data_IF_872606265552
#
_entry.id   IF_872606265552
#
_cell.length_a   1.000
_cell.length_b   1.000
_cell.length_c   1.000
_cell.angle_alpha   90.00
_cell.angle_beta   90.00
_cell.angle_gamma   90.00
#
_symmetry.space_group_name_H-M   'P 1'
#
loop_
_entity.id
_entity.type
_entity.pdbx_description
1 polymer ?
#
# COMPACT_ATOMS: atom_id res chain seq x y z
N UNK A 1 3.88 -9.57 -4.34
CA UNK A 1 2.70 -9.29 -4.14
C UNK A 1 2.35 -9.00 -3.02
N UNK A 2 1.12 -7.88 -2.54
CA UNK A 2 1.03 -7.49 -1.53
C UNK A 2 0.21 -8.07 -0.56
N UNK A 3 -0.57 -8.91 -1.54
CA UNK A 3 -1.50 -10.12 -0.55
C UNK A 3 0.10 -11.04 0.31
N UNK A 4 0.46 -11.31 -0.19
CA UNK A 4 2.06 -11.88 0.84
C UNK A 4 2.48 -11.23 1.42
N UNK A 5 2.59 -9.90 1.70
CA UNK A 5 3.49 -9.40 2.79
C UNK A 5 2.74 -9.49 4.09
N UNK A 6 3.61 -9.95 5.03
CA UNK A 6 2.80 -9.96 6.48
C UNK A 6 3.65 -8.54 7.27
N UNK A 7 2.43 -8.35 7.75
CA UNK A 7 2.66 -6.61 8.38
C UNK A 7 2.51 -7.26 10.15
N UNK A 8 3.06 -6.47 10.58
CA UNK A 8 2.76 -6.26 12.00
C UNK A 8 1.33 -5.81 12.72
N UNK A 9 0.96 -7.03 13.35
CA UNK A 9 -0.62 -6.92 14.36
C UNK A 9 -0.41 -7.16 15.43
N UNK A 10 -1.66 -7.13 16.13
CA UNK A 10 -1.65 -7.08 17.48
C UNK A 10 -1.45 -8.27 17.37
N UNK A 11 -1.88 -9.09 17.09
CA UNK A 11 -1.38 -10.97 16.89
C UNK A 11 -0.48 -11.33 16.50
N UNK A 12 -0.12 -11.14 15.26
CA UNK A 12 0.83 -11.55 15.06
C UNK A 12 2.68 -10.78 14.61
N UNK A 13 3.41 -10.99 14.37
CA UNK A 13 4.70 -10.92 13.60
C UNK A 13 4.55 -10.58 12.43
N UNK A 14 5.12 -9.33 11.51
CA UNK A 14 5.32 -9.03 10.78
C UNK A 14 6.47 -9.17 9.87
N UNK A 15 6.72 -9.17 8.38
CA UNK A 15 7.77 -9.42 7.96
C UNK A 15 9.08 -8.66 8.21
N UNK A 16 10.14 -9.45 8.06
CA UNK A 16 12.04 -9.41 8.85
C UNK A 16 12.12 -8.22 7.79
N UNK A 17 13.77 -7.49 7.77
CA UNK A 17 14.24 -7.07 7.25
C UNK A 17 14.63 -7.81 6.11
N UNK A 18 15.15 -9.04 6.47
CA UNK A 18 15.86 -10.07 6.03
C UNK A 18 15.16 -10.91 5.23
N UNK A 19 14.10 -11.09 5.45
CA UNK A 19 12.99 -11.55 4.80
C UNK A 19 13.06 -11.39 3.43
N UNK A 20 12.85 -9.77 3.58
CA UNK A 20 13.02 -8.85 2.49
C UNK A 20 13.70 -8.87 1.67
N UNK A 21 14.62 -8.94 2.34
CA UNK A 21 15.67 -8.46 1.18
C UNK A 21 16.19 -9.95 0.79
N UNK A 22 15.96 -10.92 1.43
CA UNK A 22 15.63 -12.62 0.25
C UNK A 22 14.69 -12.48 -0.65
N UNK A 23 13.45 -11.89 -0.79
CA UNK A 23 12.59 -11.99 -1.09
C UNK A 23 12.46 -10.97 -2.65
N UNK A 24 13.13 -9.99 -2.25
CA UNK A 24 13.03 -8.55 -3.53
C UNK A 24 14.31 -8.53 -3.98
N UNK A 25 15.30 -9.18 -3.14
CA UNK A 25 17.05 -8.18 -3.42
C UNK A 25 17.46 -7.16 -2.84
N UNK A 26 18.63 -6.89 -2.68
CA UNK A 26 19.20 -5.59 -2.23
C UNK A 26 18.47 -4.27 -2.43
N UNK A 27 18.24 -3.96 -1.52
CA UNK A 27 17.97 -2.56 -0.94
C UNK A 27 18.75 -1.17 -1.91
N UNK A 28 18.28 -0.21 -2.98
CA UNK A 28 19.12 0.16 -3.57
C UNK A 28 19.65 1.48 -2.17
N UNK A 29 18.91 1.72 -1.38
CA UNK A 29 19.40 2.44 0.45
C UNK A 29 18.47 2.09 1.07
N UNK A 30 19.13 2.39 2.58
CA UNK A 30 18.71 2.15 3.44
C UNK A 30 18.83 3.39 4.54
N UNK A 31 18.05 3.58 5.65
CA UNK A 31 18.44 4.58 6.47
C UNK A 31 17.39 4.20 7.74
N UNK A 32 18.02 4.48 8.87
CA UNK A 32 17.20 4.08 9.96
C UNK A 32 17.46 5.67 10.73
N UNK A 33 16.40 6.25 11.28
CA UNK A 33 16.09 7.21 12.27
C UNK A 33 14.69 7.07 12.95
N UNK A 34 14.64 7.80 13.81
CA UNK A 34 13.58 7.59 15.20
C UNK A 34 13.34 6.44 15.68
N UNK A 35 13.86 5.17 15.47
CA UNK A 35 13.69 3.71 15.86
C UNK A 35 12.81 3.14 14.57
N UNK A 36 12.80 3.46 13.29
CA UNK A 36 12.28 3.07 12.52
C UNK A 36 13.29 2.63 11.20
N UNK A 37 13.74 1.84 10.59
CA UNK A 37 14.29 1.35 9.46
C UNK A 37 13.39 1.25 8.52
N UNK A 38 14.46 1.68 7.18
CA UNK A 38 13.64 1.96 5.90
C UNK A 38 14.37 1.68 4.78
N UNK A 39 13.65 0.80 4.13
CA UNK A 39 14.43 0.08 2.97
C UNK A 39 14.15 0.39 1.94
N UNK A 40 14.65 1.05 0.51
CA UNK A 40 14.03 1.42 -0.28
C UNK A 40 14.86 0.82 -1.79
N UNK A 41 14.02 0.75 -2.69
CA UNK A 41 14.38 -0.10 -3.80
C UNK A 41 13.65 0.94 -5.14
N UNK A 42 14.87 1.20 -5.93
CA UNK A 42 14.42 2.32 -6.91
C UNK A 42 14.83 1.83 -7.98
N UNK A 43 14.38 1.57 -8.69
CA UNK A 43 14.18 1.42 -10.49
C UNK A 43 13.88 3.28 -11.79
N UNK A 44 15.29 3.66 -11.23
CA UNK A 44 15.30 4.98 -12.20
C UNK A 44 15.04 4.70 -13.48
N UNK A 45 15.22 3.65 -14.36
CA UNK A 45 14.90 3.00 -15.47
C UNK A 45 13.14 3.49 -15.82
N UNK A 46 12.76 2.81 -14.94
CA UNK A 46 11.30 2.73 -14.86
C UNK A 46 10.69 4.17 -13.94
N UNK A 47 11.06 4.58 -13.27
CA UNK A 47 10.48 6.00 -12.63
C UNK A 47 9.31 5.35 -11.35
N UNK A 48 9.89 4.32 -10.62
CA UNK A 48 9.36 3.62 -9.99
C UNK A 48 10.10 3.25 -8.49
N UNK A 49 9.40 3.31 -7.30
CA UNK A 49 10.29 3.44 -5.94
C UNK A 49 9.48 2.55 -5.05
N UNK A 50 9.52 1.36 -4.97
CA UNK A 50 9.32 0.30 -3.41
C UNK A 50 10.06 1.19 -2.09
N UNK A 51 9.68 1.02 -1.07
CA UNK A 51 9.34 1.59 0.24
C UNK A 51 9.15 0.85 1.05
N UNK A 52 10.18 0.11 1.77
CA UNK A 52 9.33 -0.81 3.15
C UNK A 52 10.01 -0.25 4.46
N UNK A 53 8.61 0.37 5.43
CA UNK A 53 9.13 0.59 6.97
C UNK A 53 8.95 -0.49 7.82
N UNK A 54 9.98 -0.51 8.57
CA UNK A 54 10.21 -1.05 9.76
C UNK A 54 9.90 -0.69 11.18
N UNK A 55 9.24 -0.87 12.52
CA UNK A 55 9.43 -0.30 13.52
C UNK A 55 10.15 -1.53 14.51
N UNK A 56 10.21 -0.60 15.49
CA UNK A 56 11.35 -1.85 16.64
C UNK A 56 9.42 -2.11 17.87
N UNK A 57 9.37 -3.47 17.49
CA UNK A 57 8.64 -4.09 18.53
C UNK A 57 9.62 -4.96 19.36
N UNK A 58 9.71 -4.42 20.48
CA UNK A 58 11.07 -5.44 21.35
C UNK A 58 12.29 -5.45 21.19
N UNK A 59 13.10 -7.07 20.67
CA UNK A 59 14.65 -6.50 20.18
C UNK A 59 13.70 -6.66 18.62
N UNK A 60 12.67 -6.76 17.88
CA UNK A 60 12.47 -6.95 16.28
C UNK A 60 11.92 -5.93 15.53
N UNK A 61 13.11 -5.64 14.42
CA UNK A 61 12.28 -4.93 13.68
C UNK A 61 10.89 -5.70 12.72
N UNK A 62 10.11 -5.11 12.90
CA UNK A 62 8.62 -5.58 12.28
C UNK A 62 8.26 -4.58 11.25
N UNK A 63 7.36 -5.01 10.04
CA UNK A 63 6.82 -4.53 8.52
C UNK A 63 6.10 -3.48 9.04
N UNK A 64 5.79 -2.08 9.21
CA UNK A 64 4.40 -1.58 9.53
C UNK A 64 4.06 -1.03 8.58
N UNK A 65 4.79 -0.58 7.48
CA UNK A 65 4.37 0.14 6.21
C UNK A 65 5.20 -0.05 4.98
N UNK A 66 4.57 -0.13 3.54
CA UNK A 66 5.11 -0.63 2.38
C UNK A 66 4.48 0.38 1.37
N UNK A 67 5.16 0.82 0.86
CA UNK A 67 4.87 1.83 -0.17
C UNK A 67 5.62 1.62 -1.52
N UNK A 68 4.59 1.45 -3.08
CA UNK A 68 5.00 2.04 -3.90
C UNK A 68 4.82 2.85 -4.87
N UNK A 69 5.48 4.00 -5.57
CA UNK A 69 5.39 5.07 -6.17
C UNK A 69 5.94 5.01 -7.30
N UNK A 70 5.51 5.42 -8.71
CA UNK A 70 5.61 6.09 -10.00
C UNK A 70 5.46 7.23 -10.31
N UNK A 71 6.83 8.07 -10.46
CA UNK A 71 6.87 8.90 -11.12
C UNK A 71 7.37 9.64 -12.60
N UNK A 72 6.63 10.64 -12.67
CA UNK A 72 7.16 11.28 -13.73
C UNK A 72 7.02 11.20 -15.28
N UNK A 73 5.45 10.75 -15.11
CA UNK A 73 4.40 11.18 -16.53
C UNK A 73 3.47 11.18 -15.91
N UNK A 74 2.55 12.22 -16.77
CA UNK A 74 1.09 12.47 -16.41
C UNK A 74 0.49 11.38 -16.40
N UNK A 75 0.37 10.42 -15.21
CA UNK A 75 -0.47 9.12 -15.11
C UNK A 75 -1.90 9.50 -14.18
N UNK A 76 -2.97 10.42 -15.28
CA UNK A 76 -3.89 10.38 -14.69
C UNK A 76 -4.89 9.45 -15.14
N UNK A 77 -6.35 9.23 -14.25
CA UNK A 77 -7.24 8.39 -14.73
C UNK A 77 -8.72 9.54 -15.35
N UNK A 78 -9.79 9.27 -15.84
CA UNK A 78 -11.12 9.67 -15.94
C UNK A 78 -11.71 10.40 -14.75
N UNK A 79 -12.03 11.80 -15.14
CA UNK A 79 -12.71 12.23 -13.78
C UNK A 79 -13.60 11.48 -13.21
N UNK A 80 -14.33 10.63 -13.52
CA UNK A 80 -15.33 9.66 -13.33
C UNK A 80 -15.04 8.04 -12.90
N UNK A 81 -13.35 7.96 -13.16
CA UNK A 81 -13.03 6.66 -13.05
C UNK A 81 -13.70 5.89 -11.98
N UNK A 82 -13.63 6.58 -10.99
CA UNK A 82 -14.15 5.72 -9.55
C UNK A 82 -16.03 5.46 -9.22
N UNK A 83 -16.59 5.56 -10.22
CA UNK A 83 -18.17 5.94 -10.37
C UNK A 83 -18.61 4.52 -10.05
N UNK A 84 -17.91 3.95 -11.06
CA UNK A 84 -18.13 2.00 -11.21
C UNK A 84 -17.85 1.24 -9.92
N UNK A 85 -16.92 1.53 -8.72
CA UNK A 85 -16.37 0.96 -8.08
C UNK A 85 -17.62 1.02 -6.85
N UNK A 86 -17.95 0.03 -6.10
CA UNK A 86 -18.70 0.12 -4.76
C UNK A 86 -18.29 0.01 -3.74
N UNK A 87 -18.10 0.87 -2.91
CA UNK A 87 -18.00 1.44 -1.69
C UNK A 87 -18.90 -0.15 -0.75
N UNK A 88 -18.19 -0.68 0.10
CA UNK A 88 -18.37 -1.45 0.85
C UNK A 88 -19.07 -1.00 2.30
N UNK A 89 -18.73 -1.52 3.19
CA UNK A 89 -18.86 -1.78 5.02
C UNK A 89 -17.61 -0.70 5.07
N UNK A 90 -18.10 0.67 5.92
CA UNK A 90 -16.72 1.67 6.03
C UNK A 90 -15.69 1.12 7.48
N UNK A 91 -15.85 0.30 8.53
CA UNK A 91 -15.05 -0.16 8.94
C UNK A 91 -14.40 -1.62 8.57
N UNK A 92 -15.18 -2.31 7.37
CA UNK A 92 -14.52 -3.76 7.61
C UNK A 92 -14.21 -3.88 5.47
N UNK A 93 -14.67 -2.93 4.92
CA UNK A 93 -14.77 -2.98 3.63
C UNK A 93 -15.63 -4.21 2.97
N UNK A 94 -16.49 -4.84 3.54
CA UNK A 94 -17.16 -5.85 3.25
C UNK A 94 -17.99 -5.84 2.54
N UNK A 95 -18.21 -6.64 1.20
CA UNK A 95 -19.20 -6.03 -0.53
C UNK A 95 -18.44 -5.27 -1.15
N UNK A 96 -17.31 -4.44 -0.47
CA UNK A 96 -16.97 -3.64 -1.55
C UNK A 96 -15.80 -3.91 -3.00
N UNK A 97 -15.80 -3.19 -3.87
CA UNK A 97 -14.70 -3.20 -5.14
C UNK A 97 -13.44 -3.98 -4.58
N UNK A 98 -12.89 -5.18 -4.91
CA UNK A 98 -11.89 -5.37 -4.44
C UNK A 98 -10.55 -4.78 -5.57
N UNK A 99 -9.35 -4.25 -4.29
CA UNK A 99 -8.13 -3.40 -4.98
C UNK A 99 -7.88 -4.44 -6.56
N UNK A 100 -7.65 -5.53 -6.61
CA UNK A 100 -7.40 -5.96 -8.33
C UNK A 100 -8.06 -5.64 -9.38
N UNK A 101 -9.28 -5.29 -8.93
CA UNK A 101 -9.43 -4.85 -10.16
C UNK A 101 -9.30 -3.49 -10.25
N UNK A 102 -8.87 -2.57 -9.48
CA UNK A 102 -7.91 -1.45 -9.69
C UNK A 102 -6.91 -1.55 -10.32
N UNK A 103 -5.78 -2.30 -10.27
CA UNK A 103 -4.82 -3.21 -10.35
C UNK A 103 -4.79 -3.42 -11.83
N UNK A 104 -5.39 -3.83 -11.81
CA UNK A 104 -5.99 -4.71 -13.63
C UNK A 104 -5.75 -3.64 -14.27
N UNK A 105 -7.08 -2.40 -14.27
CA UNK A 105 -7.95 -1.51 -14.88
C UNK A 105 -6.52 -0.48 -15.26
N UNK A 106 -6.32 -0.06 -14.07
CA UNK A 106 -4.96 1.21 -13.85
C UNK A 106 -3.87 1.47 -13.26
N UNK A 107 -3.32 0.07 -13.29
CA UNK A 107 -2.33 -0.26 -12.39
C UNK A 107 -1.10 0.99 -12.54
N UNK A 108 -1.01 0.99 -13.66
CA UNK A 108 0.14 2.03 -14.64
C UNK A 108 -0.13 3.80 -13.99
N UNK A 109 -1.06 3.95 -13.60
CA UNK A 109 -1.30 5.20 -12.84
C UNK A 109 -1.51 5.52 -11.26
N UNK A 110 -1.04 4.36 -10.13
CA UNK A 110 -1.61 4.09 -8.91
C UNK A 110 -0.09 4.25 -8.56
N UNK A 111 -0.54 5.22 -7.36
CA UNK A 111 0.22 4.89 -5.91
C UNK A 111 -0.17 4.29 -4.61
N UNK A 112 0.50 3.68 -4.59
CA UNK A 112 -0.68 2.70 -3.30
C UNK A 112 0.73 2.77 -2.45
N UNK A 113 -0.02 2.49 -0.69
CA UNK A 113 0.43 2.57 0.82
C UNK A 113 -0.65 1.24 1.25
N UNK A 114 0.46 0.61 1.77
CA UNK A 114 -0.17 -0.34 2.73
C UNK A 114 0.53 -0.29 3.76
N UNK A 115 -0.26 -0.19 5.41
CA UNK A 115 0.28 -0.20 6.36
C UNK A 115 -0.82 -0.79 7.28
N UNK A 116 0.10 -1.04 8.59
CA UNK A 116 -0.86 -1.51 9.75
C UNK A 116 -1.12 -0.79 10.53
N UNK A 117 -1.94 -0.83 11.59
CA UNK A 117 -2.13 0.17 12.73
C UNK A 117 -1.72 -0.83 14.06
N UNK A 118 -0.79 0.11 14.99
CA UNK A 118 -0.12 -0.25 16.15
C UNK A 118 -1.26 -0.97 16.96
N UNK A 119 -2.46 -0.30 17.46
CA UNK A 119 -3.65 -0.95 18.05
C UNK A 119 -4.49 -2.06 17.83
N UNK A 120 -4.23 -2.47 16.14
CA UNK A 120 -5.60 -3.01 15.98
C UNK A 120 -4.87 -4.31 14.90
N UNK A 121 -5.63 -5.14 14.85
CA UNK A 121 -5.04 -6.16 13.39
C UNK A 121 -5.45 -5.81 12.31
N UNK A 122 -6.22 -4.44 11.99
CA UNK A 122 -6.38 -3.85 10.67
C UNK A 122 -5.14 -3.30 9.59
N UNK A 123 -5.45 -3.95 8.46
CA UNK A 123 -4.21 -3.23 7.33
C UNK A 123 -4.93 -2.75 6.27
N UNK A 124 -5.03 -1.51 5.83
CA UNK A 124 -5.42 -0.86 5.44
C UNK A 124 -4.20 -0.38 3.78
N UNK A 125 -5.03 -0.43 2.63
CA UNK A 125 -4.34 -0.34 1.71
C UNK A 125 -4.98 0.99 0.83
N UNK A 126 -4.20 2.02 0.96
CA UNK A 126 -4.54 2.91 0.01
C UNK A 126 -3.91 3.74 -1.30
N UNK A 127 -4.94 3.71 -2.28
CA UNK A 127 -4.91 3.89 -3.43
C UNK A 127 -4.86 5.65 -3.99
N UNK A 128 -3.30 5.95 -4.63
CA UNK A 128 -3.75 7.68 -4.92
C UNK A 128 -4.14 7.64 -6.31
N UNK A 129 -5.01 8.37 -7.04
CA UNK A 129 -5.00 8.66 -8.65
C UNK A 129 -5.21 10.39 -8.76
N UNK A 130 -4.26 10.68 -9.41
CA UNK A 130 -4.69 11.80 -10.14
C UNK A 130 -5.85 12.17 -11.23
N UNK A 131 -6.66 12.45 -11.46
CA UNK A 131 -7.73 12.43 -12.39
C UNK A 131 -6.92 13.83 -13.06
N UNK A 132 -8.06 13.49 -14.59
CA UNK A 132 -7.33 14.73 -15.59
C UNK A 132 -7.67 16.29 -15.28
N UNK A 133 -8.71 16.54 -14.58
CA UNK A 133 -9.13 17.71 -14.22
C UNK A 133 -8.05 18.48 -13.07
N UNK A 134 -7.00 17.49 -12.41
CA UNK A 134 -6.47 18.13 -11.53
C UNK A 134 -6.54 17.56 -10.50
N UNK A 135 -7.74 17.18 -9.91
CA UNK A 135 -8.29 16.40 -8.71
C UNK A 135 -7.54 15.26 -8.34
N UNK A 136 -7.12 15.14 -7.21
CA UNK A 136 -7.03 13.74 -6.41
C UNK A 136 -7.89 13.01 -6.14
N UNK A 137 -7.70 11.98 -6.06
CA UNK A 137 -8.59 10.72 -5.49
C UNK A 137 -7.87 9.78 -4.55
N UNK A 138 -8.35 9.26 -3.46
CA UNK A 138 -7.51 8.28 -2.34
C UNK A 138 -9.03 7.14 -2.72
N UNK A 139 -9.00 5.57 -2.54
CA UNK A 139 -9.37 5.17 -2.39
C UNK A 139 -8.97 3.79 -1.59
N UNK A 140 -9.51 3.99 -0.07
CA UNK A 140 -9.36 3.06 0.82
C UNK A 140 -9.51 1.80 1.34
N UNK A 141 -9.09 0.77 1.39
CA UNK A 141 -9.38 -0.69 1.27
C UNK A 141 -8.95 -1.58 2.76
N UNK A 142 -9.53 -2.07 3.43
CA UNK A 142 -9.44 -2.83 4.37
C UNK A 142 -9.09 -4.35 3.82
N UNK A 143 -7.82 -5.05 3.93
CA UNK A 143 -7.73 -6.83 4.62
C UNK A 143 -9.11 -7.31 5.19
N UNK A 144 -8.92 -8.47 3.68
CA UNK A 144 -10.25 -9.37 4.29
C UNK A 144 -8.93 -10.69 4.83
N UNK A 145 -9.84 -11.60 5.62
CA UNK A 145 -9.19 -12.93 6.26
C UNK A 145 -8.58 -13.82 5.11
N UNK A 146 -9.12 -13.82 4.24
CA UNK A 146 -8.65 -14.58 2.35
C UNK A 146 -7.19 -13.49 2.01
N UNK A 147 -6.85 -12.34 3.09
CA UNK A 147 -5.86 -11.90 2.28
C UNK A 147 -5.97 -10.42 0.78
N UNK A 148 -7.30 -10.72 0.07
CA UNK A 148 -7.66 -9.57 -0.54
C UNK A 148 -8.32 -8.21 0.15
N UNK A 149 -8.45 -7.05 -0.30
CA UNK A 149 -8.62 -6.13 0.11
C UNK A 149 -9.88 -5.42 -0.65
N UNK A 150 -10.84 -4.39 0.21
CA UNK A 150 -11.89 -4.40 0.02
C UNK A 150 -12.42 -2.98 0.00
N UNK A 151 -12.73 -2.57 -1.33
CA UNK A 151 -13.22 -0.98 -1.02
C UNK A 151 -13.83 -0.53 0.47
N UNK A 152 -13.61 0.09 1.39
CA UNK A 152 -14.23 0.95 2.60
C UNK A 152 -14.50 2.41 2.43
N UNK A 153 -13.38 3.30 1.33
CA UNK A 153 -14.40 4.71 1.21
C UNK A 153 -13.31 5.25 0.01
N UNK A 154 -13.83 6.09 -0.62
CA UNK A 154 -13.78 6.90 -1.72
C UNK A 154 -13.34 8.80 -1.40
N UNK A 155 -12.51 9.31 -0.80
CA UNK A 155 -12.58 10.52 -0.89
C UNK A 155 -11.36 11.51 -1.87
N UNK A 156 -12.28 12.44 -2.41
CA UNK A 156 -12.04 13.18 -3.56
C UNK A 156 -11.86 14.53 -3.06
N UNK A 157 -10.85 15.57 -3.45
CA UNK A 157 -10.10 16.62 -3.15
C UNK A 157 -9.14 17.26 -4.29
#
# INVERSE_FOLDING_TARGET
DIEQLQFLTGKDSGETPEEMVDAYGKASSVQFESGELKLFWDDNSYNKEVKATYSKRGKELQLVKFEFNQFGKNLTVEDNFADGFKVGNSETGAGGTSYKELLEKYGDAVNLTVSSSDDSDEIELVMDFQKKNGDYVDLTFIRQENGDFLLSSKDSY
#
